data_IF_598975086508
#
_entry.id   IF_598975086508
#
_cell.length_a   1.000
_cell.length_b   1.000
_cell.length_c   1.000
_cell.angle_alpha   90.00
_cell.angle_beta   90.00
_cell.angle_gamma   90.00
#
_symmetry.space_group_name_H-M   'P 1'
#
loop_
_entity.id
_entity.type
_entity.pdbx_description
1 polymer ?
#
# COMPACT_ATOMS: atom_id res chain seq x y z
N UNK A 1 -92.90 -9.25 22.29
CA UNK A 1 -91.87 -8.25 22.10
C UNK A 1 -90.86 -9.20 22.04
N UNK A 2 -90.31 -9.09 21.08
CA UNK A 2 -88.68 -9.16 20.66
C UNK A 2 -88.12 -8.97 19.04
N UNK A 3 -87.37 -7.92 18.95
CA UNK A 3 -87.16 -7.49 17.69
C UNK A 3 -85.28 -8.05 17.68
N UNK A 4 -85.18 -9.04 16.55
CA UNK A 4 -83.76 -9.25 16.29
C UNK A 4 -82.99 -8.94 16.16
N UNK A 5 -81.90 -9.17 16.96
CA UNK A 5 -80.51 -8.38 17.33
C UNK A 5 -79.40 -8.27 15.85
N UNK A 6 -79.16 -7.26 15.58
CA UNK A 6 -78.63 -7.22 14.02
C UNK A 6 -76.69 -7.18 14.69
N UNK A 7 -76.18 -8.29 14.94
CA UNK A 7 -74.71 -8.96 15.28
C UNK A 7 -74.00 -7.84 14.20
N UNK A 8 -73.70 -6.70 14.37
CA UNK A 8 -71.84 -5.92 13.75
C UNK A 8 -70.96 -6.83 14.20
N UNK A 9 -70.24 -7.41 14.04
CA UNK A 9 -68.82 -7.78 14.13
C UNK A 9 -68.13 -6.33 13.39
N UNK A 10 -67.01 -6.47 14.52
CA UNK A 10 -66.35 -5.32 14.18
C UNK A 10 -64.85 -5.56 12.90
N UNK A 11 -66.17 -4.99 11.98
CA UNK A 11 -64.92 -4.93 11.18
C UNK A 11 -63.34 -4.24 10.99
N UNK A 12 -63.29 -3.66 11.92
CA UNK A 12 -62.30 -2.44 11.94
C UNK A 12 -60.63 -3.04 12.18
N UNK A 13 -60.65 -4.89 13.41
CA UNK A 13 -59.46 -4.92 13.88
C UNK A 13 -59.54 -6.30 12.68
N UNK A 14 -60.67 -6.58 12.24
CA UNK A 14 -60.15 -7.64 11.11
C UNK A 14 -59.02 -7.26 9.77
N UNK A 15 -59.54 -5.53 9.33
CA UNK A 15 -58.71 -4.99 8.43
C UNK A 15 -57.45 -4.55 9.45
N UNK A 16 -56.94 -4.32 10.01
CA UNK A 16 -55.67 -4.14 10.50
C UNK A 16 -54.49 -5.02 10.99
N UNK A 17 -55.16 -6.65 10.99
CA UNK A 17 -54.36 -7.81 10.55
C UNK A 17 -54.03 -8.38 9.41
N UNK A 18 -55.31 -8.25 8.69
CA UNK A 18 -54.83 -8.24 7.21
C UNK A 18 -54.18 -7.65 6.40
N UNK A 19 -53.77 -6.44 6.41
CA UNK A 19 -52.80 -5.36 6.43
C UNK A 19 -51.55 -5.82 6.82
N UNK A 20 -51.14 -6.46 8.41
CA UNK A 20 -50.13 -6.91 8.79
C UNK A 20 -49.72 -7.63 8.29
N UNK A 21 -50.48 -8.76 7.60
CA UNK A 21 -50.28 -9.95 7.19
C UNK A 21 -49.63 -9.89 5.90
N UNK A 22 -50.14 -9.10 4.88
CA UNK A 22 -49.79 -9.08 4.09
C UNK A 22 -48.72 -8.24 3.51
N UNK A 23 -48.16 -7.32 4.84
CA UNK A 23 -46.90 -6.46 4.61
C UNK A 23 -45.72 -7.75 5.07
N UNK A 24 -45.93 -9.00 5.53
CA UNK A 24 -44.81 -9.65 6.04
C UNK A 24 -44.33 -10.39 4.57
N UNK A 25 -44.44 -10.84 3.83
CA UNK A 25 -43.51 -10.85 2.20
C UNK A 25 -42.62 -9.69 1.74
N UNK A 26 -43.36 -8.42 2.05
CA UNK A 26 -42.58 -7.51 1.42
C UNK A 26 -41.79 -7.04 2.54
N UNK A 27 -41.88 -7.06 3.67
CA UNK A 27 -40.38 -7.04 4.67
C UNK A 27 -39.61 -8.20 5.08
N UNK A 28 -39.89 -9.12 4.63
CA UNK A 28 -39.13 -10.42 4.38
C UNK A 28 -38.42 -10.00 2.80
N UNK A 29 -38.70 -9.56 1.95
CA UNK A 29 -38.33 -9.00 0.77
C UNK A 29 -37.27 -8.24 1.16
N UNK A 30 -37.47 -6.99 1.48
CA UNK A 30 -36.86 -6.07 1.83
C UNK A 30 -35.20 -6.23 2.95
N UNK A 31 -35.69 -7.25 3.51
CA UNK A 31 -34.87 -7.52 4.02
C UNK A 31 -33.72 -8.30 3.62
N UNK A 32 -34.43 -9.21 2.97
CA UNK A 32 -33.27 -10.31 1.67
C UNK A 32 -32.59 -9.25 1.12
N UNK A 33 -33.46 -8.62 0.11
CA UNK A 33 -32.91 -7.35 -0.49
C UNK A 33 -31.79 -6.83 -0.25
N UNK A 34 -31.76 -6.17 1.59
CA UNK A 34 -30.40 -5.25 1.96
C UNK A 34 -29.94 -6.39 2.48
N UNK A 35 -29.89 -7.64 2.62
CA UNK A 35 -28.64 -8.24 2.91
C UNK A 35 -27.92 -9.02 1.56
N UNK A 36 -28.49 -8.79 0.85
CA UNK A 36 -27.89 -9.02 -1.05
C UNK A 36 -27.11 -7.57 -1.05
N UNK A 37 -27.76 -6.17 -0.39
CA UNK A 37 -27.46 -4.97 -1.04
C UNK A 37 -25.88 -4.84 0.11
N UNK A 38 -26.42 -5.45 1.20
CA UNK A 38 -25.26 -4.58 2.00
C UNK A 38 -23.57 -5.55 2.49
N UNK A 39 -24.16 -6.73 1.69
CA UNK A 39 -23.25 -7.76 1.73
C UNK A 39 -22.24 -7.98 0.05
N UNK A 40 -21.99 -7.47 -0.68
CA UNK A 40 -20.98 -7.13 -1.37
C UNK A 40 -19.67 -6.31 -0.74
N UNK A 41 -19.35 -6.50 0.46
CA UNK A 41 -18.02 -6.45 1.11
C UNK A 41 -17.30 -7.04 -0.44
N UNK A 42 -17.31 -6.60 -1.63
CA UNK A 42 -16.05 -7.08 -2.70
C UNK A 42 -14.84 -6.75 -1.73
N UNK A 43 -14.43 -8.17 -1.84
CA UNK A 43 -12.87 -8.60 -1.85
C UNK A 43 -11.69 -7.52 -2.85
N UNK A 44 -11.49 -6.89 -3.35
CA UNK A 44 -10.64 -6.24 -4.09
C UNK A 44 -9.28 -6.60 -3.47
N UNK A 45 -9.40 -7.81 -4.56
CA UNK A 45 -8.01 -8.00 -4.83
C UNK A 45 -6.87 -6.79 -4.87
N UNK A 46 -5.84 -6.93 -4.43
CA UNK A 46 -5.27 -5.72 -4.60
C UNK A 46 -4.77 -5.94 -6.31
N UNK A 47 -5.19 -4.79 -6.94
CA UNK A 47 -5.06 -4.23 -8.18
C UNK A 47 -3.17 -4.23 -8.48
N UNK A 48 -2.73 -4.95 -9.28
CA UNK A 48 -1.28 -4.96 -9.55
C UNK A 48 -1.24 -3.83 -10.32
N UNK A 49 -0.20 -2.51 -9.77
CA UNK A 49 -0.09 -1.32 -10.49
C UNK A 49 1.33 -0.75 -11.43
N UNK A 50 2.11 -1.45 -10.73
CA UNK A 50 3.64 -2.03 -11.16
C UNK A 50 4.50 -2.35 -10.88
N UNK A 51 5.57 -2.97 -11.70
CA UNK A 51 6.66 -3.88 -11.05
C UNK A 51 7.81 -2.95 -12.17
N UNK A 52 9.06 -3.35 -11.35
CA UNK A 52 10.65 -2.82 -11.96
C UNK A 52 11.39 -3.75 -11.36
N UNK A 53 12.25 -3.99 -12.20
CA UNK A 53 13.30 -4.33 -11.95
C UNK A 53 14.47 -3.27 -12.07
N UNK A 54 15.33 -3.55 -10.46
CA UNK A 54 16.10 -2.52 -10.45
C UNK A 54 17.48 -3.71 -10.77
N UNK A 55 18.86 -3.08 -11.30
CA UNK A 55 19.83 -3.96 -10.88
C UNK A 55 20.22 -4.08 -12.64
N UNK A 56 21.39 -5.23 -12.31
CA UNK A 56 22.11 -5.12 -13.88
C UNK A 56 22.84 -6.64 -13.89
N UNK A 57 24.16 -7.05 -14.05
CA UNK A 57 24.63 -8.47 -14.61
C UNK A 57 25.16 -8.85 -12.99
N UNK A 58 25.41 -7.90 -12.54
CA UNK A 58 26.62 -8.21 -10.76
C UNK A 58 25.57 -8.04 -9.65
N UNK A 59 26.45 -8.19 -8.39
CA UNK A 59 25.17 -8.25 -7.34
C UNK A 59 24.71 -7.33 -7.16
N UNK A 60 23.52 -6.95 -7.16
CA UNK A 60 22.77 -6.25 -6.68
C UNK A 60 21.68 -6.61 -5.51
N UNK A 61 21.27 -5.88 -4.76
CA UNK A 61 20.28 -6.18 -3.72
C UNK A 61 18.95 -5.11 -3.11
N UNK A 62 18.05 -5.14 -3.21
CA UNK A 62 16.96 -4.25 -1.92
C UNK A 62 17.32 -4.89 -0.85
N UNK A 63 17.60 -4.24 -0.31
CA UNK A 63 17.14 -5.13 1.61
C UNK A 63 16.12 -4.12 1.72
N UNK A 64 15.94 -3.23 2.12
CA UNK A 64 14.68 -2.71 2.99
C UNK A 64 14.07 -1.67 2.29
N UNK A 65 12.65 -1.82 1.86
CA UNK A 65 11.28 -1.12 1.83
C UNK A 65 10.68 -0.36 2.70
N UNK A 66 10.14 0.61 2.65
CA UNK A 66 9.69 1.43 3.51
C UNK A 66 8.34 2.70 3.30
N UNK A 67 7.71 3.03 3.67
CA UNK A 67 6.61 4.11 3.25
C UNK A 67 6.72 5.53 4.21
N UNK A 68 6.51 6.57 3.92
CA UNK A 68 6.15 7.28 4.53
C UNK A 68 4.45 7.83 4.74
N UNK A 69 4.00 8.69 5.51
CA UNK A 69 2.62 8.82 5.65
C UNK A 69 1.73 9.51 4.86
N UNK A 70 2.75 10.18 3.38
CA UNK A 70 2.54 10.76 2.63
C UNK A 70 2.03 9.62 1.18
N UNK A 71 2.31 8.10 1.31
CA UNK A 71 2.71 7.01 0.41
C UNK A 71 3.93 7.30 -0.81
N UNK A 72 4.91 8.30 -0.01
CA UNK A 72 6.21 7.71 -0.59
C UNK A 72 6.82 6.56 -0.44
N UNK A 73 7.63 5.98 -1.38
CA UNK A 73 8.12 4.49 -1.37
C UNK A 73 9.51 4.83 -1.45
N UNK A 74 10.27 3.99 0.44
CA UNK A 74 11.73 4.62 -0.02
C UNK A 74 12.76 3.07 0.22
N UNK A 75 13.35 3.06 -0.86
CA UNK A 75 14.07 1.61 -0.80
C UNK A 75 15.67 1.68 -0.61
N UNK A 76 16.13 1.13 -0.26
CA UNK A 76 18.00 1.09 0.13
C UNK A 76 18.12 -0.62 0.21
N UNK A 77 19.49 -0.31 -0.30
CA UNK A 77 20.19 -1.49 -0.84
C UNK A 77 21.59 -1.16 -1.15
N UNK A 78 22.26 -2.09 -1.73
CA UNK A 78 23.41 -2.18 -2.39
C UNK A 78 22.81 -2.21 -4.09
N UNK A 79 24.16 -2.14 -4.98
CA UNK A 79 24.28 -1.67 -6.33
C UNK A 79 25.75 -2.08 -6.52
N UNK A 80 25.82 -2.86 -7.66
CA UNK A 80 27.63 -3.27 -7.88
C UNK A 80 27.44 -2.41 -9.12
N UNK A 81 28.35 -1.42 -10.21
CA UNK A 81 29.04 -0.60 -11.20
C UNK A 81 28.00 0.24 -11.82
N UNK A 82 26.65 -0.12 -12.04
CA UNK A 82 25.77 1.28 -12.66
C UNK A 82 24.43 0.57 -12.59
N UNK A 83 23.18 1.32 -11.94
CA UNK A 83 21.80 0.97 -12.01
C UNK A 83 21.14 2.22 -12.58
N UNK A 84 19.92 1.72 -13.08
CA UNK A 84 18.71 2.76 -12.58
C UNK A 84 17.62 2.85 -11.82
N UNK A 85 16.64 3.55 -11.42
CA UNK A 85 16.04 3.86 -10.83
C UNK A 85 14.36 4.12 -10.77
N UNK A 86 13.09 4.05 -10.26
CA UNK A 86 12.38 4.36 -10.89
C UNK A 86 11.59 3.96 -12.48
N UNK A 87 10.73 4.73 -12.98
CA UNK A 87 9.91 4.60 -14.51
C UNK A 87 10.81 5.41 -15.02
N UNK A 88 11.26 6.33 -14.28
CA UNK A 88 12.02 7.58 -14.81
C UNK A 88 13.44 7.24 -15.38
N UNK A 89 14.09 6.31 -15.19
CA UNK A 89 15.68 5.14 -14.90
C UNK A 89 16.50 6.29 -13.89
N UNK A 90 16.58 6.94 -12.54
CA UNK A 90 17.70 7.76 -12.46
C UNK A 90 18.74 7.23 -12.03
N UNK A 91 19.63 7.72 -12.64
CA UNK A 91 20.76 6.86 -12.94
C UNK A 91 21.48 6.77 -11.25
N UNK A 92 22.05 5.66 -10.98
CA UNK A 92 23.21 5.35 -10.29
C UNK A 92 24.69 4.69 -10.57
N UNK A 93 25.64 5.73 -10.36
CA UNK A 93 26.89 5.07 -11.19
C UNK A 93 28.43 4.68 -10.25
N UNK A 94 28.67 3.88 -10.09
CA UNK A 94 29.95 4.00 -9.34
C UNK A 94 30.90 3.08 -10.18
N UNK A 95 31.69 3.13 -10.49
CA UNK A 95 33.05 2.97 -11.41
C UNK A 95 34.21 2.97 -11.16
N UNK A 96 34.94 3.43 -9.72
CA UNK A 96 36.13 3.22 -8.97
C UNK A 96 36.51 1.70 -8.77
N UNK A 97 35.56 0.80 -8.51
CA UNK A 97 35.81 -0.65 -8.37
C UNK A 97 34.75 -1.66 -8.63
N UNK A 98 35.06 -1.98 -9.97
CA UNK A 98 34.05 -2.83 -10.16
C UNK A 98 33.01 -4.10 -9.78
N UNK A 99 34.17 -4.57 -8.98
CA UNK A 99 33.86 -5.49 -7.54
C UNK A 99 33.41 -5.09 -6.39
N UNK A 100 33.12 -3.85 -6.04
CA UNK A 100 32.38 -3.49 -5.23
C UNK A 100 30.99 -3.11 -5.15
N UNK A 101 30.06 -3.37 -4.11
CA UNK A 101 29.15 -3.06 -3.74
C UNK A 101 29.02 -1.36 -3.28
N UNK A 102 27.98 -1.00 -3.76
CA UNK A 102 27.69 0.57 -3.38
C UNK A 102 26.58 0.77 -2.90
N UNK A 103 27.07 1.54 -1.20
CA UNK A 103 25.24 1.22 -0.40
C UNK A 103 24.12 2.62 -1.40
N UNK A 104 22.78 2.42 -1.33
CA UNK A 104 21.95 3.55 -1.89
C UNK A 104 21.00 3.67 -0.98
N UNK A 105 20.01 4.71 -1.47
CA UNK A 105 18.90 5.07 -0.78
C UNK A 105 17.98 5.76 -2.38
N UNK A 106 17.06 5.18 -2.29
CA UNK A 106 16.14 6.09 -3.45
C UNK A 106 14.41 6.48 -2.69
N UNK A 107 14.21 7.37 -3.05
CA UNK A 107 13.05 7.97 -2.51
C UNK A 107 11.74 7.99 -4.47
N UNK A 108 10.73 7.28 -4.10
CA UNK A 108 10.01 6.84 -5.13
C UNK A 108 8.47 7.03 -4.75
N UNK A 109 7.69 7.60 -5.77
CA UNK A 109 5.69 7.61 -5.32
C UNK A 109 5.34 6.47 -5.94
N UNK A 110 3.95 6.06 -5.28
CA UNK A 110 3.02 5.38 -5.76
C UNK A 110 3.17 4.55 -7.05
N UNK A 111 3.43 5.14 -7.90
CA UNK A 111 3.55 4.86 -9.14
C UNK A 111 4.97 4.20 -9.71
N UNK A 112 6.01 4.21 -8.79
CA UNK A 112 7.38 4.03 -8.86
C UNK A 112 8.17 5.56 -10.08
N UNK A 113 7.78 6.55 -10.15
CA UNK A 113 8.55 7.43 -10.24
C UNK A 113 9.82 7.89 -9.27
N UNK A 114 10.84 8.17 -9.52
CA UNK A 114 12.15 8.42 -8.39
C UNK A 114 12.20 9.66 -8.52
N UNK A 115 11.87 10.43 -7.17
CA UNK A 115 12.06 11.52 -6.84
C UNK A 115 13.69 11.67 -6.88
N UNK A 116 14.06 10.91 -6.20
CA UNK A 116 15.99 10.99 -6.45
C UNK A 116 16.24 9.65 -5.25
N UNK A 117 17.28 9.64 -6.00
CA UNK A 117 18.12 8.52 -5.67
C UNK A 117 19.98 8.83 -5.66
N UNK A 118 20.17 8.21 -4.40
CA UNK A 118 21.44 8.52 -3.60
C UNK A 118 22.44 7.50 -3.54
N UNK A 119 23.75 7.46 -4.10
CA UNK A 119 24.61 6.43 -3.45
C UNK A 119 25.63 6.83 -2.51
N UNK A 120 26.28 6.54 -2.41
CA UNK A 120 27.37 6.86 -1.16
C UNK A 120 28.21 5.52 -1.10
N UNK A 121 29.82 5.08 -1.24
CA UNK A 121 30.29 4.75 -0.87
C UNK A 121 31.67 5.09 -1.54
N UNK A 122 33.18 4.67 -0.87
CA UNK A 122 34.62 4.62 -1.58
C UNK A 122 34.81 3.39 -2.33
N UNK A 123 36.11 2.65 -2.21
CA UNK A 123 36.78 2.38 -2.61
C UNK A 123 35.93 0.59 -2.84
N UNK A 124 35.50 0.08 -1.58
CA UNK A 124 35.09 -1.08 -0.86
C UNK A 124 33.76 -1.16 -0.74
N UNK A 125 33.36 -2.15 -0.36
CA UNK A 125 31.91 -2.78 -0.26
C UNK A 125 31.16 -1.89 1.30
N UNK A 126 30.05 -1.37 0.42
CA UNK A 126 28.99 -0.23 1.27
C UNK A 126 27.76 -0.57 1.55
N UNK A 127 26.88 -1.47 1.91
CA UNK A 127 25.92 -1.60 2.20
C UNK A 127 24.79 -1.67 3.25
N UNK A 128 23.71 -0.70 2.87
CA UNK A 128 22.44 -0.97 3.87
C UNK A 128 22.43 -1.94 4.10
N UNK A 129 21.99 -2.09 5.40
CA UNK A 129 21.65 -3.38 6.35
C UNK A 129 20.53 -3.01 7.25
N UNK A 130 19.85 -2.05 6.86
CA UNK A 130 18.20 -1.76 7.60
C UNK A 130 18.02 0.19 7.24
N UNK A 131 17.25 0.11 7.05
CA UNK A 131 16.36 1.42 6.91
C UNK A 131 15.10 1.69 7.72
N UNK A 132 14.89 2.93 8.31
CA UNK A 132 13.60 3.24 8.80
C UNK A 132 13.49 4.52 8.08
N UNK A 133 12.05 4.92 8.26
CA UNK A 133 11.50 6.13 7.75
C UNK A 133 10.40 6.91 8.83
N UNK A 134 10.57 8.25 9.10
CA UNK A 134 9.79 8.54 9.61
C UNK A 134 8.02 9.26 8.90
N UNK A 135 7.21 9.91 9.90
CA UNK A 135 6.11 10.45 9.35
C UNK A 135 6.25 11.28 7.93
N UNK A 136 7.31 12.50 8.13
CA UNK A 136 7.99 13.50 7.73
C UNK A 136 8.45 13.26 6.24
N UNK A 137 9.06 11.85 5.99
CA UNK A 137 10.03 11.64 5.12
C UNK A 137 11.46 11.16 5.50
N UNK A 138 11.74 11.38 6.89
CA UNK A 138 13.06 11.48 7.17
C UNK A 138 13.52 10.14 7.10
N UNK A 139 14.52 9.67 6.84
CA UNK A 139 15.36 8.09 6.66
C UNK A 139 16.69 8.06 7.40
N UNK A 140 16.31 6.92 8.28
CA UNK A 140 17.90 6.41 8.67
C UNK A 140 17.88 5.28 8.40
N UNK A 141 19.48 5.07 8.01
CA UNK A 141 20.27 4.07 7.64
C UNK A 141 21.25 3.51 8.62
N UNK A 142 20.81 2.11 8.29
CA UNK A 142 22.65 1.65 9.06
C UNK A 142 22.64 0.67 8.51
N UNK A 143 24.09 0.27 7.97
CA UNK A 143 25.02 -0.56 7.08
C UNK A 143 26.44 -1.18 7.53
N UNK A 144 27.08 -1.79 6.86
CA UNK A 144 28.53 -1.51 6.49
C UNK A 144 28.97 -0.73 5.89
N UNK A 145 29.86 0.25 6.29
CA UNK A 145 30.65 1.03 5.37
C UNK A 145 32.03 0.98 5.45
N UNK A 146 32.81 0.65 4.37
CA UNK A 146 34.27 0.52 4.76
C UNK A 146 34.59 1.80 3.45
N UNK A 147 35.64 3.08 4.03
CA UNK A 147 35.87 3.96 3.78
C UNK A 147 36.82 4.09 4.29
N UNK A 148 38.35 4.70 3.68
CA UNK A 148 39.60 4.97 3.58
C UNK A 148 39.92 6.61 4.49
N UNK A 149 38.64 7.59 4.33
CA UNK A 149 38.20 9.04 4.19
C UNK A 149 37.58 9.72 5.77
N UNK A 150 36.56 10.65 5.35
CA UNK A 150 36.28 11.29 6.85
C UNK A 150 34.78 10.73 6.60
N UNK A 151 34.31 10.39 6.55
CA UNK A 151 32.45 9.65 6.61
C UNK A 151 32.09 9.60 5.07
N UNK A 152 31.05 8.61 5.28
CA UNK A 152 29.90 8.30 4.47
C UNK A 152 28.55 9.42 4.40
N UNK A 153 29.16 9.85 3.20
CA UNK A 153 27.51 11.03 2.98
C UNK A 153 27.10 10.52 1.63
N UNK A 154 25.79 10.14 1.91
CA UNK A 154 24.64 9.91 0.75
C UNK A 154 23.83 10.54 0.41
N UNK A 155 24.22 12.71 0.49
CA UNK A 155 24.21 13.34 0.45
C UNK A 155 22.82 14.05 1.71
N UNK A 156 22.87 15.57 2.24
CA UNK A 156 22.18 15.37 3.28
C UNK A 156 20.40 15.68 2.35
N UNK A 157 19.31 15.15 3.23
CA UNK A 157 17.89 15.41 2.81
C UNK A 157 17.60 16.83 2.48
#
# INVERSE_FOLDING_TARGET
>A
SRIPGFDIKPKSTTIHIQFLRSMRPILSSLLFVSLFVICPHIVQAQNWVWAQRIGNTKSDKIISIKTDSLGYVFISGYFSNTTTIGTNAVPLNYTANTNSKEAFIAKLDSTGFCYWAKSGGEYFDDRVLGMDVDALGNSIITGTFWQTGTGFDMGTG
#
